data_IF_846170141328
#
_entry.id   IF_846170141328
#
_cell.length_a   1.000
_cell.length_b   1.000
_cell.length_c   1.000
_cell.angle_alpha   90.00
_cell.angle_beta   90.00
_cell.angle_gamma   90.00
#
_symmetry.space_group_name_H-M   'P 1'
#
loop_
_entity.id
_entity.type
_entity.pdbx_description
1 polymer ?
#
# COMPACT_ATOMS: atom_id res chain seq x y z
N UNK A 1 26.38 19.10 33.16
CA UNK A 1 25.57 18.55 33.70
C UNK A 1 24.56 18.54 32.14
N UNK A 2 23.80 17.55 32.00
CA UNK A 2 23.23 17.32 30.19
C UNK A 2 23.77 16.45 29.23
N UNK A 3 24.37 15.46 29.60
CA UNK A 3 25.19 14.68 28.32
C UNK A 3 23.83 13.98 27.76
N UNK A 4 23.55 13.32 26.96
CA UNK A 4 22.96 12.35 25.97
C UNK A 4 21.51 12.51 26.24
N UNK A 5 20.77 12.80 24.38
CA UNK A 5 19.43 11.94 24.41
C UNK A 5 19.75 11.67 22.67
N UNK A 6 20.90 10.60 22.37
CA UNK A 6 21.10 9.98 21.54
C UNK A 6 21.09 8.44 21.80
N UNK A 7 19.81 7.84 22.01
CA UNK A 7 19.99 6.69 22.63
C UNK A 7 18.53 5.87 22.89
N UNK A 8 17.88 6.40 21.66
CA UNK A 8 15.84 5.76 21.79
C UNK A 8 16.44 5.03 20.34
N UNK A 9 17.52 4.57 19.88
CA UNK A 9 17.23 3.21 18.18
C UNK A 9 18.19 2.27 18.38
N UNK A 10 18.28 1.83 19.82
CA UNK A 10 19.48 0.45 19.89
C UNK A 10 18.73 -0.90 20.27
N UNK A 11 17.21 -1.02 20.42
CA UNK A 11 16.94 -2.39 21.07
C UNK A 11 15.69 -2.36 20.45
N UNK A 12 15.46 -2.79 19.39
CA UNK A 12 14.33 -3.90 18.48
C UNK A 12 14.96 -5.12 19.01
N UNK A 13 14.18 -6.22 19.38
CA UNK A 13 14.88 -7.62 19.15
C UNK A 13 15.53 -7.93 17.74
N UNK A 14 16.51 -8.79 17.14
CA UNK A 14 17.06 -8.84 16.34
C UNK A 14 15.87 -9.55 15.19
N UNK A 15 15.08 -10.23 15.87
CA UNK A 15 14.10 -10.93 14.81
C UNK A 15 13.05 -9.96 14.61
N UNK A 16 12.53 -8.89 15.19
CA UNK A 16 11.66 -8.00 14.97
C UNK A 16 12.34 -6.95 13.65
N UNK A 17 13.81 -6.71 13.47
CA UNK A 17 14.25 -6.09 12.43
C UNK A 17 14.18 -6.26 11.36
N UNK A 18 14.60 -7.48 11.36
CA UNK A 18 14.39 -8.79 10.10
C UNK A 18 13.01 -8.96 9.72
N UNK A 19 12.04 -8.93 10.15
CA UNK A 19 10.60 -9.04 9.50
C UNK A 19 10.24 -7.64 9.45
N UNK A 20 10.48 -6.58 9.82
CA UNK A 20 10.21 -5.18 9.59
C UNK A 20 11.08 -5.51 7.92
N UNK A 21 12.39 -5.39 8.00
CA UNK A 21 13.47 -5.42 6.52
C UNK A 21 12.47 -6.45 5.44
N UNK A 22 11.83 -7.60 5.79
CA UNK A 22 11.21 -8.33 4.74
C UNK A 22 9.88 -7.41 4.47
N UNK A 23 9.36 -7.18 5.69
CA UNK A 23 8.03 -6.58 4.81
C UNK A 23 8.11 -5.09 3.83
N UNK A 24 8.92 -4.43 4.56
CA UNK A 24 9.57 -3.36 3.47
C UNK A 24 10.14 -3.77 1.67
N UNK A 25 11.13 -4.99 2.03
CA UNK A 25 10.98 -5.29 0.73
C UNK A 25 10.02 -6.06 0.26
N UNK A 26 8.82 -6.80 0.35
CA UNK A 26 7.81 -6.87 -0.32
C UNK A 26 7.04 -5.74 -0.88
N UNK A 27 7.00 -4.98 0.34
CA UNK A 27 6.01 -3.60 -0.21
C UNK A 27 7.04 -2.85 -1.39
N UNK A 28 7.83 -2.68 -1.48
CA UNK A 28 8.81 -2.21 -2.36
C UNK A 28 8.47 -2.63 -3.72
N UNK A 29 8.97 -4.02 -3.64
CA UNK A 29 8.74 -4.92 -5.15
C UNK A 29 6.92 -4.88 -5.49
N UNK A 30 6.40 -4.94 -4.41
CA UNK A 30 4.87 -4.69 -4.60
C UNK A 30 4.47 -3.22 -5.58
N UNK A 31 5.27 -1.91 -4.89
CA UNK A 31 5.22 -1.01 -5.37
C UNK A 31 5.69 -0.97 -7.45
N UNK A 32 6.68 -1.30 -7.31
CA UNK A 32 7.64 -1.78 -8.46
C UNK A 32 6.76 -2.34 -9.52
N UNK A 33 5.95 -3.09 -9.05
CA UNK A 33 5.23 -3.98 -10.04
C UNK A 33 3.85 -3.18 -9.84
N UNK A 34 3.39 -2.92 -9.67
CA UNK A 34 2.61 -1.80 -9.84
C UNK A 34 2.42 -0.67 -10.38
N UNK A 35 3.69 0.15 -10.02
CA UNK A 35 4.12 1.25 -11.01
C UNK A 35 4.61 0.96 -12.00
N UNK A 36 5.13 -0.66 -13.04
CA UNK A 36 4.75 -1.04 -14.55
C UNK A 36 3.62 -1.46 -14.64
N UNK A 37 2.42 -2.08 -13.95
CA UNK A 37 1.17 -2.08 -14.13
C UNK A 37 0.34 -0.66 -14.75
N UNK A 38 0.66 0.27 -13.32
CA UNK A 38 -0.27 1.53 -13.61
C UNK A 38 0.50 2.75 -13.73
N UNK A 39 1.58 2.89 -13.73
CA UNK A 39 2.41 4.20 -13.28
C UNK A 39 2.36 4.90 -14.76
N UNK A 40 2.97 6.14 -14.64
CA UNK A 40 2.75 6.99 -15.76
C UNK A 40 1.80 6.92 -16.52
N UNK A 41 0.15 6.60 -16.31
CA UNK A 41 -0.70 6.21 -17.33
C UNK A 41 -0.94 5.73 -17.94
N UNK A 42 -0.34 4.28 -17.62
CA UNK A 42 -0.49 2.74 -18.19
C UNK A 42 -1.43 2.60 -17.75
N UNK A 43 -2.18 2.95 -16.76
CA UNK A 43 -3.64 2.01 -16.70
C UNK A 43 -4.46 2.72 -17.19
N UNK A 44 -4.33 3.90 -18.42
CA UNK A 44 -5.43 4.03 -19.47
C UNK A 44 -4.87 2.79 -20.22
N UNK A 45 -4.48 1.61 -20.60
CA UNK A 45 -4.52 0.79 -21.22
C UNK A 45 -5.11 -0.28 -20.99
N UNK A 46 -5.52 -0.37 -20.14
CA UNK A 46 -6.79 -1.36 -19.23
C UNK A 46 -7.94 -0.89 -19.64
N UNK A 47 -8.47 0.34 -20.49
CA UNK A 47 -9.67 0.85 -20.80
C UNK A 47 -9.78 -0.43 -22.36
N UNK A 48 -8.93 -0.97 -22.94
CA UNK A 48 -8.77 -1.84 -23.80
C UNK A 48 -9.13 -3.37 -23.08
N UNK A 49 -9.95 -4.43 -22.82
CA UNK A 49 -10.03 -5.70 -22.39
C UNK A 49 -8.85 -6.45 -23.27
N UNK A 50 -8.53 -6.48 -23.61
CA UNK A 50 -7.09 -7.13 -24.37
C UNK A 50 -5.89 -7.19 -23.92
N UNK A 51 -5.75 -5.86 -23.37
CA UNK A 51 -5.22 -5.22 -22.64
C UNK A 51 -4.68 -6.38 -20.97
N UNK A 52 -6.01 -6.56 -20.60
CA UNK A 52 -5.81 -7.90 -18.92
C UNK A 52 -5.14 -8.64 -19.53
N UNK A 53 -5.60 -9.61 -20.39
CA UNK A 53 -4.55 -11.18 -20.34
C UNK A 53 -3.32 -10.64 -20.60
N UNK A 54 -2.62 -9.80 -21.06
CA UNK A 54 -1.17 -9.73 -21.03
C UNK A 54 -0.76 -9.53 -19.64
N UNK A 55 -1.03 -8.68 -19.06
CA UNK A 55 -1.01 -8.67 -17.63
C UNK A 55 -1.60 -9.09 -16.29
N UNK A 56 -2.45 -10.06 -16.54
CA UNK A 56 -3.26 -10.86 -15.66
C UNK A 56 -2.11 -11.82 -14.89
N UNK A 57 -0.97 -12.49 -15.70
CA UNK A 57 -0.49 -13.04 -14.85
C UNK A 57 0.55 -12.61 -14.18
N UNK A 58 1.14 -11.62 -14.48
CA UNK A 58 1.90 -10.24 -13.66
C UNK A 58 1.19 -10.26 -12.76
N UNK A 59 -0.24 -9.44 -12.93
CA UNK A 59 -0.68 -9.67 -11.11
C UNK A 59 -1.09 -10.79 -10.79
N UNK A 60 -1.39 -12.18 -10.79
CA UNK A 60 -1.83 -13.22 -10.12
C UNK A 60 -0.23 -13.59 -9.45
N UNK A 61 0.62 -13.49 -10.46
CA UNK A 61 2.40 -13.56 -9.76
C UNK A 61 2.38 -13.05 -8.14
N UNK A 62 1.72 -11.26 -8.21
CA UNK A 62 2.35 -10.65 -7.24
C UNK A 62 1.42 -10.63 -6.18
N UNK A 63 -0.31 -11.01 -6.43
CA UNK A 63 -1.15 -11.88 -5.19
C UNK A 63 -0.35 -12.77 -4.38
N UNK A 64 0.39 -13.98 -5.36
CA UNK A 64 0.91 -15.29 -4.74
C UNK A 64 2.21 -14.86 -3.90
N UNK A 65 2.73 -13.60 -4.41
CA UNK A 65 3.52 -13.24 -3.49
C UNK A 65 3.52 -13.29 -2.49
N UNK A 66 2.81 -11.68 -2.52
CA UNK A 66 2.09 -10.93 -1.12
C UNK A 66 1.58 -11.86 -0.08
N UNK A 67 0.43 -12.64 -0.61
CA UNK A 67 -0.16 -13.87 0.28
C UNK A 67 0.87 -15.19 0.56
N UNK A 68 1.92 -15.04 -0.33
CA UNK A 68 2.47 -16.26 0.32
C UNK A 68 3.78 -15.85 1.13
N UNK A 69 3.72 -14.48 1.58
CA UNK A 69 4.74 -13.82 1.94
C UNK A 69 3.91 -13.55 3.44
N UNK A 70 2.75 -13.24 3.76
CA UNK A 70 1.19 -13.12 5.09
C UNK A 70 1.56 -14.58 5.50
N UNK A 71 1.32 -15.68 4.21
CA UNK A 71 1.28 -16.82 5.12
C UNK A 71 2.42 -17.34 5.89
N UNK A 72 4.35 -17.14 5.07
CA UNK A 72 5.31 -17.20 6.00
C UNK A 72 5.55 -16.62 6.83
N UNK A 73 5.82 -15.05 6.69
CA UNK A 73 6.11 -14.18 7.63
C UNK A 73 5.13 -14.36 8.92
N UNK A 74 5.14 -13.90 10.19
CA UNK A 74 4.68 -12.62 11.10
C UNK A 74 4.16 -11.42 11.08
N UNK A 75 3.55 -11.06 10.76
CA UNK A 75 3.63 -9.47 10.53
C UNK A 75 3.37 -8.89 11.60
N UNK A 76 4.28 -8.42 12.43
CA UNK A 76 3.66 -7.90 14.16
C UNK A 76 2.83 -6.51 13.99
N UNK A 77 2.76 -5.73 12.49
CA UNK A 77 1.66 -4.87 12.75
C UNK A 77 0.34 -5.23 11.98
N UNK A 78 -0.96 -4.92 12.87
CA UNK A 78 -1.57 -5.78 12.17
C UNK A 78 -2.30 -4.59 10.69
N UNK A 79 -1.73 -3.36 11.11
CA UNK A 79 -2.09 -2.32 10.05
C UNK A 79 -1.67 -2.69 8.96
N UNK A 80 -0.21 -3.49 8.52
CA UNK A 80 0.68 -3.52 7.77
C UNK A 80 -0.39 -5.10 6.72
N UNK A 81 -0.47 -6.00 7.91
CA UNK A 81 -1.21 -7.25 7.71
C UNK A 81 -2.54 -6.83 6.91
N UNK A 82 -3.22 -5.87 7.59
CA UNK A 82 -4.81 -5.75 6.78
C UNK A 82 -4.59 -4.56 5.37
N UNK A 83 -3.05 -3.99 5.69
CA UNK A 83 -3.29 -3.28 4.10
C UNK A 83 -2.42 -4.15 2.91
N UNK A 84 -1.58 -5.35 3.42
CA UNK A 84 -1.37 -6.13 2.44
C UNK A 84 -2.33 -7.03 1.98
N UNK A 85 -3.41 -7.89 2.70
CA UNK A 85 -4.46 -8.47 2.61
C UNK A 85 -5.56 -7.32 1.69
N UNK A 86 -5.31 -6.47 2.06
CA UNK A 86 -6.17 -5.68 1.20
C UNK A 86 -5.94 -5.38 -0.34
N UNK A 87 -4.67 -5.14 -0.12
CA UNK A 87 -3.97 -5.25 -1.59
C UNK A 87 -4.32 -6.30 -2.38
N UNK A 88 -4.24 -7.41 -1.87
CA UNK A 88 -4.58 -8.96 -2.43
C UNK A 88 -5.76 -8.93 -2.71
N UNK A 89 -6.93 -8.59 -1.78
CA UNK A 89 -8.37 -8.60 -2.21
C UNK A 89 -8.74 -7.79 -3.67
N UNK A 90 -8.07 -6.42 -3.65
CA UNK A 90 -8.04 -5.66 -4.27
C UNK A 90 -7.44 -5.96 -6.20
N UNK A 91 -6.46 -6.48 -5.68
CA UNK A 91 -5.78 -7.08 -7.10
C UNK A 91 -6.44 -8.32 -7.75
N UNK A 92 -6.84 -8.77 -6.89
CA UNK A 92 -7.44 -10.43 -6.96
C UNK A 92 -8.78 -9.63 -7.91
N UNK A 93 -9.75 -9.18 -7.58
CA UNK A 93 -11.46 -8.21 -7.47
C UNK A 93 -10.52 -7.44 -8.90
N UNK A 94 -9.35 -7.04 -9.38
CA UNK A 94 -9.22 -6.28 -10.56
C UNK A 94 -8.84 -7.24 -11.34
N UNK A 95 -8.39 -8.57 -10.96
CA UNK A 95 -8.15 -9.53 -12.42
C UNK A 95 -9.91 -9.90 -12.55
N UNK A 96 -10.61 -10.51 -11.48
CA UNK A 96 -11.34 -11.23 -12.18
C UNK A 96 -12.75 -10.36 -12.78
N UNK A 97 -12.65 -9.33 -12.15
CA UNK A 97 -14.02 -8.29 -12.80
C UNK A 97 -13.27 -7.48 -13.69
N UNK A 98 -12.09 -7.65 -14.26
CA UNK A 98 -11.07 -6.38 -15.13
C UNK A 98 -11.37 -4.85 -14.61
N UNK A 99 -11.12 -4.73 -13.56
CA UNK A 99 -12.09 -4.06 -12.62
C UNK A 99 -10.40 -2.51 -12.64
N UNK A 100 -11.05 -1.89 -13.45
CA UNK A 100 -9.56 -0.83 -13.56
C UNK A 100 -9.36 -0.25 -12.29
N UNK A 101 -10.46 0.38 -11.30
CA UNK A 101 -10.81 1.45 -10.64
C UNK A 101 -10.30 0.36 -9.13
N UNK A 102 -10.58 -0.73 -8.91
CA UNK A 102 -9.81 -1.89 -7.94
C UNK A 102 -8.39 -2.29 -7.94
N UNK A 103 -7.75 -1.60 -9.39
CA UNK A 103 -6.52 -1.91 -10.12
C UNK A 103 -6.11 -0.47 -9.16
N UNK A 104 -6.48 0.62 -9.50
CA UNK A 104 -6.25 1.80 -8.70
C UNK A 104 -5.72 2.18 -7.68
N UNK A 105 -7.36 0.95 -6.57
CA UNK A 105 -6.74 0.97 -5.53
C UNK A 105 -5.71 0.56 -4.72
N UNK A 106 -5.70 -0.86 -5.71
CA UNK A 106 -4.53 -1.81 -4.92
C UNK A 106 -2.98 -1.04 -5.23
N UNK A 107 -2.72 -0.19 -6.09
CA UNK A 107 -1.41 0.61 -6.56
C UNK A 107 -1.56 1.06 -5.27
N UNK A 108 -1.96 2.13 -5.02
CA UNK A 108 -2.48 3.27 -4.05
C UNK A 108 -2.15 2.51 -2.54
N UNK A 109 -3.10 1.70 -1.98
CA UNK A 109 -2.68 0.75 -1.20
C UNK A 109 -1.26 0.82 -0.59
N UNK A 110 -0.38 0.07 -1.55
CA UNK A 110 0.98 -0.33 -1.68
C UNK A 110 1.85 0.81 -1.49
N UNK A 111 1.31 2.11 -2.50
CA UNK A 111 2.15 3.59 -2.76
C UNK A 111 2.20 3.80 -1.05
N UNK A 112 1.14 3.97 -0.18
CA UNK A 112 1.18 4.60 0.80
C UNK A 112 1.95 3.89 1.60
N UNK A 113 1.92 2.25 1.68
CA UNK A 113 2.70 1.71 2.70
C UNK A 113 4.15 1.84 2.41
N UNK A 114 4.41 2.03 0.79
CA UNK A 114 6.31 2.41 0.75
C UNK A 114 6.40 4.04 1.11
N UNK A 115 5.68 4.80 1.08
CA UNK A 115 5.80 5.92 1.70
C UNK A 115 5.94 5.65 3.09
N UNK A 116 5.01 5.55 3.72
CA UNK A 116 4.95 4.95 5.56
C UNK A 116 6.11 4.17 5.75
N UNK A 117 6.42 2.66 5.06
CA UNK A 117 7.28 2.31 6.02
C UNK A 117 8.83 1.88 5.18
N UNK A 118 9.13 2.35 3.52
CA UNK A 118 10.29 2.57 3.25
C UNK A 118 11.06 4.25 2.90
N UNK A 119 9.99 5.23 3.76
CA UNK A 119 10.14 6.65 3.51
C UNK A 119 10.50 6.72 2.14
N UNK A 120 9.52 6.32 1.01
CA UNK A 120 9.43 6.87 -0.31
C UNK A 120 8.76 7.69 -0.56
N UNK A 121 9.92 9.19 -0.77
CA UNK A 121 9.94 10.10 -0.90
C UNK A 121 9.55 11.29 -1.93
N UNK A 122 9.23 10.13 -3.19
CA UNK A 122 9.08 11.08 -4.26
C UNK A 122 7.43 10.56 -4.79
N UNK A 123 6.55 11.07 -3.88
CA UNK A 123 4.98 10.82 -4.44
C UNK A 123 4.17 10.93 -3.16
N UNK A 124 3.03 11.80 -3.54
CA UNK A 124 1.73 11.88 -2.62
C UNK A 124 1.09 11.00 -2.47
N UNK A 125 1.15 11.12 -0.48
CA UNK A 125 0.25 10.46 -0.06
C UNK A 125 -1.19 10.29 -0.37
N UNK A 126 -1.75 9.01 -0.72
CA UNK A 126 -3.18 9.06 -1.60
C UNK A 126 -4.18 9.00 0.02
N UNK A 127 -3.72 8.56 0.57
CA UNK A 127 -4.61 8.14 2.39
C UNK A 127 -5.46 7.36 1.90
N UNK A 128 -5.47 5.78 1.51
CA UNK A 128 -6.19 4.79 0.83
C UNK A 128 -5.72 3.54 1.93
N UNK A 129 -4.42 3.61 2.58
CA UNK A 129 -3.95 2.67 3.30
C UNK A 129 -4.50 2.87 4.54
N UNK A 130 -4.64 1.58 5.26
CA UNK A 130 -5.16 2.25 6.69
C UNK A 130 -4.13 2.59 7.97
N UNK A 131 -2.75 2.37 7.37
CA UNK A 131 -1.29 3.45 8.21
C UNK A 131 -1.78 4.53 8.76
N UNK A 132 -2.37 5.34 7.85
CA UNK A 132 -2.46 6.76 8.13
C UNK A 132 -4.58 7.21 9.06
N UNK A 133 -4.91 6.12 9.68
CA UNK A 133 -6.33 6.23 10.49
C UNK A 133 -6.25 7.39 11.03
N UNK A 134 -5.26 7.83 11.69
CA UNK A 134 -5.53 9.22 12.73
C UNK A 134 -5.38 10.44 11.66
N UNK A 135 -5.15 10.43 10.64
CA UNK A 135 -5.24 11.49 9.40
C UNK A 135 -6.14 11.52 8.65
N UNK A 136 -7.06 10.22 8.59
CA UNK A 136 -8.29 9.84 7.59
C UNK A 136 -9.32 10.32 8.77
N UNK A 137 -9.52 10.56 9.91
CA UNK A 137 -10.49 11.37 10.92
C UNK A 137 -10.34 12.62 10.39
N UNK A 138 -9.50 13.21 10.73
CA UNK A 138 -8.73 14.75 10.72
C UNK A 138 -9.17 15.19 8.84
N UNK A 139 -8.93 14.25 7.91
CA UNK A 139 -9.68 14.56 6.72
C UNK A 139 -11.21 14.42 6.42
N UNK A 140 -11.50 13.17 7.18
CA UNK A 140 -13.19 13.26 7.72
C UNK A 140 -13.98 14.24 7.94
N UNK A 141 -13.45 14.83 8.89
CA UNK A 141 -13.80 15.79 9.65
C UNK A 141 -13.74 17.25 9.00
N UNK A 142 -13.23 17.73 7.91
CA UNK A 142 -12.62 19.07 7.27
C UNK A 142 -13.68 18.69 5.96
N UNK A 143 -13.73 17.28 5.53
CA UNK A 143 -14.94 16.83 4.41
C UNK A 143 -16.60 17.52 4.82
N UNK A 144 -16.41 16.78 5.91
CA UNK A 144 -18.19 16.88 6.34
C UNK A 144 -17.85 18.70 6.59
N UNK A 145 -17.49 19.24 7.36
CA UNK A 145 -17.19 20.74 7.35
C UNK A 145 -17.49 21.51 6.31
N UNK A 146 -16.80 21.40 4.84
CA UNK A 146 -17.18 21.51 3.74
C UNK A 146 -18.48 21.42 3.26
N UNK A 147 -18.84 20.64 3.36
CA UNK A 147 -20.18 20.05 3.16
C UNK A 147 -21.47 20.64 3.35
N UNK A 148 -20.65 21.03 4.65
CA UNK A 148 -22.10 22.10 5.93
C UNK A 148 -22.29 23.36 5.13
N UNK A 149 -21.18 23.67 5.24
CA UNK A 149 -20.72 25.19 4.14
C UNK A 149 -21.18 25.94 2.64
N UNK A 150 -21.37 24.69 2.12
CA UNK A 150 -21.79 24.76 1.20
C UNK A 150 -23.87 24.44 0.57
N UNK A 151 -24.34 24.08 1.88
CA UNK A 151 -25.33 24.62 2.12
C UNK A 151 -25.93 25.44 2.34
N UNK A 152 -26.48 26.93 1.68
CA UNK A 152 -26.80 27.98 2.39
C UNK A 152 -27.51 28.50 0.64
#
# INVERSE_FOLDING_TARGET
>A
MAESNHDELEHLPQNEAEDIEKSNEVVKKAHQTMNELTGHGAIAKYRDENNWSGSTDEMRNEVERVSGFLEKNQVDSESIEKDLTNFVDLLDHAIEDKNKTALRYAHRVIHDLDIAYNGYQNSNIFGVSHYNEEEREVRMERLEELLAESGE
#
